data_IF_143206237369
#
_entry.id   IF_143206237369
#
_cell.length_a   1.000
_cell.length_b   1.000
_cell.length_c   1.000
_cell.angle_alpha   90.00
_cell.angle_beta   90.00
_cell.angle_gamma   90.00
#
_symmetry.space_group_name_H-M   'P 1'
#
loop_
_entity.id
_entity.type
_entity.pdbx_description
1 polymer ?
#
# COMPACT_ATOMS: atom_id res chain seq x y z
N UNK A 1 24.86 13.67 34.68
CA UNK A 1 23.24 13.90 34.38
C UNK A 1 23.26 14.42 33.04
N UNK A 2 23.67 15.47 32.54
CA UNK A 2 23.28 15.92 31.23
C UNK A 2 23.52 14.84 29.99
N UNK A 3 23.92 14.14 29.53
CA UNK A 3 24.52 13.01 28.84
C UNK A 3 23.16 11.65 29.14
N UNK A 4 22.84 11.34 30.06
CA UNK A 4 21.24 10.30 30.57
C UNK A 4 20.90 10.72 30.15
N UNK A 5 20.14 12.32 30.06
CA UNK A 5 18.75 12.98 30.03
C UNK A 5 19.22 13.37 27.84
N UNK A 6 20.48 13.35 27.31
CA UNK A 6 20.23 13.42 26.28
C UNK A 6 19.98 12.23 25.39
N UNK A 7 20.67 11.12 25.74
CA UNK A 7 19.91 9.74 25.40
C UNK A 7 18.88 8.96 25.81
N UNK A 8 17.97 9.81 27.08
CA UNK A 8 16.84 9.87 27.00
C UNK A 8 15.77 10.30 26.01
N UNK A 9 16.28 11.64 25.64
CA UNK A 9 15.65 12.55 24.58
C UNK A 9 15.56 11.82 23.41
N UNK A 10 16.50 11.39 23.12
CA UNK A 10 16.96 10.76 21.41
C UNK A 10 16.19 9.42 21.75
N UNK A 11 16.51 8.93 21.95
CA UNK A 11 15.51 7.54 22.36
C UNK A 11 13.92 7.64 22.48
N UNK A 12 13.31 8.79 23.07
CA UNK A 12 12.21 9.23 22.97
C UNK A 12 11.71 10.04 21.77
N UNK A 13 12.40 10.46 21.03
CA UNK A 13 12.38 10.73 19.97
C UNK A 13 12.36 9.45 18.77
N UNK A 14 13.18 8.71 18.94
CA UNK A 14 13.34 7.65 18.05
C UNK A 14 12.10 6.34 17.96
N UNK A 15 11.62 6.37 19.29
CA UNK A 15 10.65 5.84 19.42
C UNK A 15 9.06 6.04 19.61
N UNK A 16 8.55 7.25 19.34
CA UNK A 16 7.89 7.85 19.07
C UNK A 16 7.16 8.78 17.55
N UNK A 17 8.62 8.56 16.97
CA UNK A 17 8.22 9.27 15.53
C UNK A 17 9.03 8.15 14.62
N UNK A 18 8.30 8.30 13.44
CA UNK A 18 8.55 7.37 12.18
C UNK A 18 9.40 8.27 11.55
N UNK A 19 9.14 9.82 11.46
CA UNK A 19 9.65 10.79 10.69
C UNK A 19 11.24 10.89 10.90
N UNK A 20 12.02 10.31 10.12
CA UNK A 20 13.59 10.29 10.47
C UNK A 20 13.74 11.82 10.84
N UNK A 21 13.53 12.79 9.77
CA UNK A 21 14.32 13.98 9.20
C UNK A 21 13.78 14.83 10.57
N UNK A 22 13.17 14.62 11.66
CA UNK A 22 12.45 15.00 12.72
C UNK A 22 13.38 14.78 14.22
N UNK A 23 13.70 12.85 13.96
CA UNK A 23 14.47 12.04 14.71
C UNK A 23 15.70 12.56 15.03
N UNK A 24 16.11 13.08 13.68
CA UNK A 24 17.30 13.40 13.67
C UNK A 24 18.07 14.79 13.97
N UNK A 25 16.66 15.85 13.73
CA UNK A 25 16.84 16.93 14.45
C UNK A 25 16.81 17.27 15.70
N UNK A 26 16.31 16.54 16.38
CA UNK A 26 16.17 16.16 17.69
C UNK A 26 18.05 15.58 18.15
N UNK A 27 18.48 15.02 17.30
CA UNK A 27 19.67 13.87 17.48
C UNK A 27 20.27 15.49 17.60
N UNK A 28 20.64 15.85 16.28
CA UNK A 28 21.76 16.96 16.19
C UNK A 28 21.68 18.37 17.13
N UNK A 29 20.55 18.72 18.08
CA UNK A 29 20.47 19.62 18.95
C UNK A 29 21.31 18.79 20.42
N UNK A 30 20.80 17.64 20.33
CA UNK A 30 21.51 17.01 21.62
C UNK A 30 23.24 17.34 21.66
N UNK A 31 23.34 16.51 20.50
CA UNK A 31 25.09 16.45 19.62
C UNK A 31 25.50 18.09 19.96
N UNK A 32 24.88 18.82 19.88
CA UNK A 32 25.85 20.12 19.47
C UNK A 32 25.89 20.68 20.46
N UNK A 33 24.85 20.70 21.60
CA UNK A 33 24.91 21.20 23.10
C UNK A 33 25.82 20.59 23.84
N UNK A 34 26.07 18.81 23.61
CA UNK A 34 27.16 18.58 24.48
C UNK A 34 28.75 18.31 23.85
N UNK A 35 28.58 18.39 22.69
CA UNK A 35 30.12 18.48 21.52
C UNK A 35 30.56 20.35 21.72
N UNK A 36 29.66 21.03 21.88
CA UNK A 36 30.01 22.39 21.62
C UNK A 36 30.77 22.15 19.98
N UNK A 37 30.33 21.73 18.99
CA UNK A 37 30.59 22.00 17.90
C UNK A 37 29.54 22.80 17.05
N UNK A 38 29.43 23.55 16.24
CA UNK A 38 29.37 24.69 15.57
C UNK A 38 28.29 24.70 14.80
N UNK A 39 28.43 23.04 13.88
CA UNK A 39 27.57 22.52 13.10
C UNK A 39 27.03 21.06 12.80
N UNK A 40 26.46 20.30 12.59
CA UNK A 40 26.22 19.08 12.47
C UNK A 40 25.33 19.02 11.60
N UNK A 41 25.46 17.80 10.31
CA UNK A 41 24.69 17.05 9.97
C UNK A 41 24.97 15.71 9.83
N UNK A 42 23.35 15.01 9.38
CA UNK A 42 23.63 13.59 8.75
C UNK A 42 23.48 13.43 7.47
N UNK A 43 24.41 12.19 6.91
CA UNK A 43 24.71 11.93 5.83
C UNK A 43 24.27 9.95 5.73
N UNK A 44 23.38 9.77 5.27
CA UNK A 44 23.30 8.53 4.89
C UNK A 44 23.72 8.06 3.26
N UNK A 45 24.01 6.90 3.57
CA UNK A 45 24.91 6.04 1.78
C UNK A 45 23.50 5.35 1.54
N UNK A 46 23.08 5.51 0.33
CA UNK A 46 22.64 5.10 -0.32
C UNK A 46 23.30 3.88 -1.47
N UNK A 47 23.13 2.26 -1.03
CA UNK A 47 23.79 1.20 -1.43
C UNK A 47 23.22 1.01 -2.53
N UNK A 48 22.07 1.34 -3.08
CA UNK A 48 21.49 0.92 -4.27
C UNK A 48 21.58 1.83 -5.31
N UNK A 49 22.10 3.49 -4.94
CA UNK A 49 22.36 4.32 -6.09
C UNK A 49 23.17 4.64 -6.49
N UNK A 50 24.63 4.26 -5.25
CA UNK A 50 25.62 4.53 -4.59
C UNK A 50 26.11 5.83 -4.83
N UNK A 51 25.41 6.45 -3.68
CA UNK A 51 25.36 8.19 -3.41
C UNK A 51 24.75 8.42 -2.08
N UNK A 52 25.54 9.62 -2.15
CA UNK A 52 25.17 10.41 -0.57
C UNK A 52 23.91 11.16 -0.12
N UNK A 53 23.17 10.81 0.31
CA UNK A 53 21.71 11.59 0.71
C UNK A 53 22.16 12.29 2.00
N UNK A 54 22.38 13.73 2.22
CA UNK A 54 21.94 14.80 3.41
C UNK A 54 20.51 14.35 3.63
N UNK A 55 20.81 14.15 5.03
CA UNK A 55 19.20 13.92 5.94
C UNK A 55 18.74 14.79 6.59
N UNK A 56 19.60 15.74 6.86
CA UNK A 56 18.83 16.74 7.43
C UNK A 56 20.32 17.77 8.11
N UNK A 57 20.57 18.79 8.60
CA UNK A 57 22.01 19.37 8.87
C UNK A 57 21.28 20.60 10.29
N UNK A 58 22.70 21.18 11.03
CA UNK A 58 22.30 22.21 12.26
C UNK A 58 23.28 22.71 11.98
N UNK A 59 23.36 24.28 12.35
CA UNK A 59 24.50 24.97 12.69
C UNK A 59 24.97 25.63 11.14
N UNK A 60 24.46 25.53 10.07
CA UNK A 60 25.55 25.91 9.39
C UNK A 60 24.25 27.25 8.45
N UNK A 61 25.37 28.06 7.95
CA UNK A 61 24.79 29.51 7.39
C UNK A 61 24.35 29.05 5.76
N UNK A 62 25.29 28.06 5.43
CA UNK A 62 25.02 27.99 3.92
C UNK A 62 23.67 26.76 3.95
N UNK A 63 22.90 27.22 2.60
CA UNK A 63 21.68 26.74 2.17
C UNK A 63 21.74 25.12 2.40
N UNK A 64 20.28 24.43 2.61
CA UNK A 64 20.56 23.00 2.41
C UNK A 64 20.30 22.56 1.28
N UNK A 65 20.30 23.18 0.30
CA UNK A 65 20.31 22.73 -1.39
C UNK A 65 21.98 22.41 -1.41
N UNK A 66 22.39 24.01 -1.33
CA UNK A 66 24.38 23.76 -1.60
C UNK A 66 25.07 23.12 -0.55
N UNK A 67 24.75 22.68 0.54
CA UNK A 67 24.97 21.10 1.45
C UNK A 67 24.63 20.29 0.98
N UNK A 68 24.05 19.89 0.15
CA UNK A 68 23.53 18.67 -0.76
C UNK A 68 24.72 18.30 -1.36
N UNK A 69 25.04 19.28 -2.35
CA UNK A 69 25.96 19.33 -3.57
C UNK A 69 27.47 19.04 -2.96
N UNK A 70 27.45 19.95 -2.11
CA UNK A 70 29.01 19.50 -1.06
C UNK A 70 29.35 18.29 -0.95
N UNK A 71 28.57 18.15 0.40
CA UNK A 71 28.85 17.13 1.12
C UNK A 71 28.74 15.60 0.27
N UNK A 72 28.04 15.60 -0.78
CA UNK A 72 28.27 13.94 -2.04
C UNK A 72 29.39 13.94 -1.95
N UNK A 73 30.57 14.89 -1.94
CA UNK A 73 31.94 14.72 -2.33
C UNK A 73 33.06 14.86 -0.77
N UNK A 74 32.43 14.61 -0.24
CA UNK A 74 33.10 14.59 1.78
C UNK A 74 33.88 13.36 1.41
N UNK A 75 35.29 13.38 0.98
CA UNK A 75 36.56 12.46 1.30
C UNK A 75 36.69 11.71 2.50
N UNK A 76 36.26 12.47 4.25
CA UNK A 76 36.04 11.93 5.13
C UNK A 76 35.01 10.97 5.51
N UNK A 77 33.61 11.17 4.51
CA UNK A 77 32.72 10.44 4.94
C UNK A 77 33.16 9.03 4.50
N UNK A 78 33.99 9.04 3.18
CA UNK A 78 34.36 7.98 2.69
C UNK A 78 35.31 7.13 3.11
N UNK A 79 35.99 7.58 4.19
CA UNK A 79 37.16 7.49 5.01
C UNK A 79 36.59 6.78 5.98
N UNK A 80 35.67 7.52 6.95
CA UNK A 80 34.79 7.00 7.89
C UNK A 80 34.01 5.32 7.39
N UNK A 81 33.52 5.79 6.34
CA UNK A 81 32.76 4.38 5.97
C UNK A 81 33.77 3.20 5.28
N UNK A 82 35.11 3.27 5.35
CA UNK A 82 35.87 1.69 5.24
C UNK A 82 36.58 1.75 6.38
N UNK A 83 37.29 2.51 7.02
CA UNK A 83 37.62 2.68 8.01
C UNK A 83 36.89 2.10 9.45
N UNK A 84 35.43 2.33 9.50
CA UNK A 84 34.41 1.84 10.59
C UNK A 84 34.97 2.48 11.48
N UNK A 85 35.87 3.53 12.31
CA UNK A 85 36.00 4.65 12.62
C UNK A 85 35.36 5.95 12.56
N UNK A 86 35.64 6.48 14.28
CA UNK A 86 35.49 7.80 14.10
C UNK A 86 36.65 8.69 13.31
N UNK A 87 36.87 9.72 12.69
CA UNK A 87 37.64 10.01 11.61
C UNK A 87 37.47 11.42 11.72
N UNK A 88 39.06 11.61 12.01
CA UNK A 88 38.99 13.78 12.28
C UNK A 88 39.92 14.23 10.92
N UNK A 89 39.16 15.28 10.13
CA UNK A 89 40.46 16.17 9.98
C UNK A 89 41.59 16.48 10.18
N UNK A 90 42.36 16.18 9.26
CA UNK A 90 43.80 16.74 9.14
C UNK A 90 43.41 18.88 8.99
N UNK A 91 44.35 19.46 9.46
CA UNK A 91 44.91 20.65 9.68
C UNK A 91 45.44 21.02 8.27
N UNK A 92 45.70 20.04 7.50
CA UNK A 92 46.60 20.77 6.44
C UNK A 92 45.41 20.40 5.43
N UNK A 93 44.26 19.46 5.36
CA UNK A 93 43.20 19.04 4.77
C UNK A 93 42.75 20.19 4.42
N UNK A 94 42.26 20.94 5.74
CA UNK A 94 40.85 22.29 6.05
C UNK A 94 41.96 23.28 5.12
N UNK A 95 43.19 23.19 5.05
CA UNK A 95 43.78 24.84 4.52
C UNK A 95 44.24 24.46 2.94
N UNK A 96 44.00 23.42 2.25
CA UNK A 96 43.82 22.52 0.97
C UNK A 96 42.85 23.19 0.01
N UNK A 97 43.53 24.04 -0.80
CA UNK A 97 42.61 24.23 -1.44
C UNK A 97 41.89 23.25 -2.57
N UNK A 98 42.39 22.35 -2.75
CA UNK A 98 42.61 20.94 -3.46
C UNK A 98 40.78 20.13 -2.61
N UNK A 99 40.83 20.78 -1.26
CA UNK A 99 40.29 19.99 -0.44
C UNK A 99 38.83 20.38 -1.20
N UNK A 100 38.08 19.41 -1.05
CA UNK A 100 36.27 19.23 -2.19
C UNK A 100 35.67 19.94 -1.13
N UNK A 101 35.90 20.05 0.26
CA UNK A 101 35.26 20.83 1.11
C UNK A 101 35.48 22.65 1.76
N UNK A 102 36.78 22.25 0.66
CA UNK A 102 37.68 23.90 1.22
C UNK A 102 36.62 25.17 1.33
N UNK A 103 35.94 25.91 0.37
CA UNK A 103 34.52 26.42 0.57
C UNK A 103 34.01 26.46 1.05
N UNK A 104 33.43 25.56 1.71
CA UNK A 104 32.18 25.50 2.96
C UNK A 104 33.05 25.58 3.97
N UNK A 105 34.01 25.09 4.25
CA UNK A 105 35.01 24.75 5.62
C UNK A 105 35.10 26.29 5.77
N UNK A 106 35.70 26.98 4.89
CA UNK A 106 36.30 28.65 4.56
C UNK A 106 35.40 29.34 4.98
N UNK A 107 33.86 29.24 4.45
CA UNK A 107 32.30 29.90 4.36
C UNK A 107 31.75 30.16 5.96
N UNK A 108 31.93 29.11 6.92
CA UNK A 108 31.55 28.82 8.07
C UNK A 108 32.48 28.45 8.97
N UNK A 109 33.32 29.31 8.85
CA UNK A 109 34.43 29.35 9.79
C UNK A 109 35.16 28.33 10.34
N UNK A 110 34.81 26.80 9.73
CA UNK A 110 35.27 25.84 10.24
C UNK A 110 36.90 25.65 10.73
N UNK A 111 36.98 24.96 11.30
CA UNK A 111 38.77 24.75 12.23
C UNK A 111 39.12 23.42 12.05
N UNK A 112 38.15 22.37 12.32
CA UNK A 112 38.09 21.19 12.24
C UNK A 112 36.76 20.74 12.18
N UNK A 113 36.97 18.63 11.66
CA UNK A 113 35.84 18.42 12.10
C UNK A 113 35.67 16.86 11.77
N UNK A 114 34.72 16.17 12.83
CA UNK A 114 34.93 14.82 12.74
C UNK A 114 34.16 14.10 12.03
N UNK A 115 33.54 12.92 11.85
CA UNK A 115 32.90 12.19 10.96
C UNK A 115 33.15 10.87 11.64
N UNK A 116 31.93 10.65 12.38
CA UNK A 116 31.07 9.74 13.27
C UNK A 116 30.50 8.53 12.12
N UNK A 117 30.82 7.23 11.82
CA UNK A 117 30.31 6.46 11.27
C UNK A 117 29.33 5.76 11.65
N UNK A 118 27.66 5.75 11.30
CA UNK A 118 26.63 5.41 11.66
C UNK A 118 26.18 3.37 11.68
N UNK A 119 26.97 2.44 12.63
CA UNK A 119 27.33 0.87 12.64
C UNK A 119 26.12 0.99 12.96
N UNK A 120 25.26 -0.38 11.87
CA UNK A 120 24.63 -1.33 12.84
C UNK A 120 24.71 -2.59 11.77
N UNK A 121 24.90 -3.68 13.22
CA UNK A 121 25.34 -4.95 12.36
C UNK A 121 26.62 -5.14 11.57
N UNK A 122 27.37 -4.06 11.73
CA UNK A 122 28.93 -4.30 10.94
C UNK A 122 29.01 -3.67 9.98
N UNK A 123 27.37 -3.30 9.76
CA UNK A 123 27.36 -1.82 8.24
C UNK A 123 27.35 -0.91 8.40
N UNK A 124 28.12 0.10 7.71
CA UNK A 124 28.08 1.54 7.87
C UNK A 124 26.49 2.00 6.82
N UNK A 125 25.83 2.54 7.81
CA UNK A 125 24.73 2.85 6.92
C UNK A 125 24.75 4.38 6.42
N UNK A 126 25.68 5.39 6.86
CA UNK A 126 26.05 6.76 7.21
C UNK A 126 27.02 7.52 7.73
N UNK A 127 26.94 8.69 8.02
CA UNK A 127 27.73 9.28 8.86
C UNK A 127 27.15 10.41 9.75
N UNK A 128 27.60 10.80 10.56
CA UNK A 128 26.87 11.84 11.91
C UNK A 128 28.79 12.73 11.46
N UNK A 129 28.61 14.23 10.92
CA UNK A 129 29.05 14.64 10.53
C UNK A 129 29.01 15.88 11.77
N UNK A 130 30.20 16.28 11.93
CA UNK A 130 30.78 17.43 13.57
C UNK A 130 31.60 18.62 13.08
N UNK A 131 30.96 19.89 13.12
CA UNK A 131 32.21 20.67 13.07
C UNK A 131 32.39 21.85 13.64
N UNK A 132 33.50 21.85 13.92
CA UNK A 132 33.93 23.03 14.90
C UNK A 132 34.55 23.79 14.27
N UNK A 133 34.29 25.39 15.16
CA UNK A 133 35.01 26.66 15.00
C UNK A 133 36.31 27.06 15.71
N UNK A 134 36.45 25.90 17.13
CA UNK A 134 37.51 26.09 17.83
C UNK A 134 38.14 24.82 17.29
N UNK A 135 39.58 25.13 17.82
CA UNK A 135 40.55 23.64 17.58
C UNK A 135 40.54 22.89 18.98
N UNK A 136 38.98 22.77 19.59
CA UNK A 136 39.16 22.28 20.70
C UNK A 136 39.41 20.34 20.10
N UNK A 137 40.25 19.75 20.63
CA UNK A 137 40.14 18.05 20.66
C UNK A 137 39.00 17.57 21.67
N UNK A 138 38.24 16.29 20.73
CA UNK A 138 37.77 15.54 21.47
C UNK A 138 38.08 14.59 22.70
N UNK A 139 37.72 15.00 23.71
CA UNK A 139 37.97 14.05 24.77
C UNK A 139 37.00 12.34 24.82
N UNK A 140 38.13 11.38 25.09
CA UNK A 140 37.70 9.84 25.50
C UNK A 140 36.05 9.97 25.54
N UNK A 141 36.17 10.80 27.01
CA UNK A 141 34.48 10.30 27.07
C UNK A 141 33.50 11.31 25.93
N UNK A 142 33.69 12.63 25.15
CA UNK A 142 32.95 12.90 24.29
C UNK A 142 32.95 11.92 22.99
N UNK A 143 33.84 11.17 22.66
CA UNK A 143 34.15 10.64 21.56
C UNK A 143 33.64 9.04 22.05
N UNK A 144 33.11 8.05 23.29
CA UNK A 144 32.28 7.34 23.37
C UNK A 144 31.00 7.78 23.56
N UNK A 145 30.66 8.57 24.37
CA UNK A 145 29.50 9.01 24.02
C UNK A 145 28.54 9.22 22.10
N UNK A 146 29.45 9.69 21.54
CA UNK A 146 29.40 9.86 20.01
C UNK A 146 29.06 8.38 19.29
N UNK A 147 29.82 7.75 19.68
CA UNK A 147 29.82 6.18 19.42
C UNK A 147 28.73 5.66 19.66
N UNK A 148 28.04 5.80 21.10
CA UNK A 148 26.76 5.66 21.34
C UNK A 148 25.63 5.93 20.54
N UNK A 149 25.58 7.43 20.39
CA UNK A 149 24.83 8.17 19.72
C UNK A 149 24.20 7.73 18.50
N UNK A 150 25.45 7.60 17.63
CA UNK A 150 25.81 7.02 16.19
C UNK A 150 25.17 5.71 15.90
N UNK A 151 25.66 5.18 16.97
CA UNK A 151 24.90 3.36 16.55
C UNK A 151 22.95 3.46 16.86
N UNK A 152 22.76 4.75 17.95
CA UNK A 152 20.98 4.63 17.93
C UNK A 152 21.01 5.34 16.86
N UNK A 153 21.36 6.41 16.57
CA UNK A 153 20.75 6.60 14.99
C UNK A 153 20.95 6.04 13.74
N UNK A 154 22.17 4.98 14.10
CA UNK A 154 22.35 3.84 13.15
C UNK A 154 20.79 2.66 12.90
N UNK A 155 20.43 2.20 13.83
CA UNK A 155 19.61 1.65 14.20
C UNK A 155 18.09 2.46 13.76
N UNK A 156 17.89 3.76 14.41
CA UNK A 156 16.42 4.04 13.72
C UNK A 156 16.66 4.18 12.11
N UNK A 157 18.16 4.67 11.35
CA UNK A 157 17.81 4.65 9.94
C UNK A 157 17.57 3.47 9.60
N UNK A 158 17.85 2.10 10.03
CA UNK A 158 17.82 0.87 9.64
C UNK A 158 16.18 0.60 9.87
N UNK A 159 15.84 0.82 10.95
CA UNK A 159 14.38 0.67 11.19
C UNK A 159 13.60 1.10 10.55
N UNK A 160 13.43 2.53 10.11
CA UNK A 160 12.73 3.28 9.53
C UNK A 160 12.78 2.71 7.43
N UNK A 161 13.94 2.34 7.14
CA UNK A 161 14.06 1.81 6.18
C UNK A 161 13.83 0.53 5.96
N UNK A 162 13.28 -0.28 6.90
CA UNK A 162 12.61 -1.99 6.76
C UNK A 162 11.25 -1.37 6.90
N UNK A 163 11.27 -0.12 7.65
CA UNK A 163 9.46 -0.40 7.72
C UNK A 163 8.89 0.43 6.30
N UNK A 164 9.31 1.68 5.67
CA UNK A 164 9.66 1.92 4.67
C UNK A 164 9.50 0.79 3.13
N UNK A 165 10.41 -0.33 3.29
CA UNK A 165 10.26 -1.73 2.12
C UNK A 165 9.57 -2.11 2.77
N UNK A 166 8.98 -2.56 3.98
CA UNK A 166 7.75 -3.54 4.03
C UNK A 166 6.52 -3.09 3.58
N UNK A 167 6.26 -1.45 4.01
CA UNK A 167 5.44 -0.84 3.36
C UNK A 167 5.17 -0.81 1.87
N UNK A 168 6.45 -0.85 1.31
CA UNK A 168 6.09 -0.71 -0.11
C UNK A 168 6.45 -2.50 -0.81
N UNK A 169 6.47 -3.45 -0.42
CA UNK A 169 6.52 -4.72 -0.76
C UNK A 169 4.92 -5.08 -0.26
N UNK A 170 4.75 -4.42 0.72
CA UNK A 170 3.17 -5.19 0.43
C UNK A 170 2.43 -4.34 -0.29
N UNK A 171 1.90 -3.20 -0.64
CA UNK A 171 1.49 -3.02 -1.41
C UNK A 171 1.61 -3.97 -2.93
N UNK A 172 3.11 -4.13 -3.12
CA UNK A 172 3.63 -4.68 -4.37
C UNK A 172 2.81 -5.80 -4.66
N UNK A 173 3.01 -6.27 -3.28
CA UNK A 173 2.18 -7.81 -3.38
C UNK A 173 0.47 -7.38 -3.10
N UNK A 174 -0.16 -6.42 -2.97
CA UNK A 174 -1.58 -6.51 -2.84
C UNK A 174 -1.82 -6.40 -4.73
N UNK A 175 -1.21 -5.51 -5.34
CA UNK A 175 -1.01 -5.17 -6.86
C UNK A 175 -1.01 -6.03 -7.57
N UNK A 176 -0.02 -6.80 -7.15
CA UNK A 176 0.22 -8.32 -7.37
C UNK A 176 -1.07 -9.57 -7.87
N UNK A 177 -1.28 -9.58 -6.39
CA UNK A 177 -2.87 -10.34 -6.06
C UNK A 177 -3.74 -9.91 -7.07
N UNK A 178 -4.19 -8.26 -6.79
CA UNK A 178 -5.64 -8.05 -7.62
C UNK A 178 -5.11 -7.94 -9.09
N UNK A 179 -3.87 -7.35 -10.37
CA UNK A 179 -3.50 -7.76 -11.33
C UNK A 179 -3.74 -9.15 -11.71
N UNK A 180 -3.53 -10.33 -10.73
CA UNK A 180 -3.87 -12.14 -10.99
C UNK A 180 -5.43 -12.04 -10.78
N UNK A 181 -5.94 -11.81 -10.16
CA UNK A 181 -7.75 -11.65 -10.06
C UNK A 181 -8.03 -11.04 -11.46
N UNK A 182 -7.50 -9.93 -12.05
CA UNK A 182 -7.68 -9.73 -13.02
C UNK A 182 -7.64 -10.13 -14.32
N UNK A 183 -6.59 -11.16 -14.20
CA UNK A 183 -5.99 -12.06 -15.45
C UNK A 183 -7.28 -12.90 -15.31
N UNK A 184 -7.68 -13.65 -14.40
CA UNK A 184 -8.70 -14.62 -14.12
C UNK A 184 -9.82 -14.16 -15.10
N UNK A 185 -10.10 -13.32 -14.67
CA UNK A 185 -11.41 -12.12 -15.43
C UNK A 185 -11.69 -11.99 -16.93
N UNK A 186 -10.48 -11.22 -17.09
CA UNK A 186 -9.90 -11.47 -18.60
C UNK A 186 -9.82 -12.56 -19.17
N UNK A 187 -9.56 -14.54 -18.41
CA UNK A 187 -9.51 -15.56 -19.27
C UNK A 187 -11.17 -15.96 -19.11
N UNK A 188 -11.65 -15.48 -18.37
CA UNK A 188 -12.87 -15.88 -18.36
C UNK A 188 -13.94 -15.63 -19.06
N UNK A 189 -13.91 -13.97 -19.70
CA UNK A 189 -14.56 -13.51 -20.21
C UNK A 189 -13.92 -13.94 -21.94
N UNK A 190 -12.36 -14.28 -21.93
CA UNK A 190 -12.36 -14.57 -23.17
C UNK A 190 -12.71 -15.81 -23.92
N UNK A 191 -13.03 -16.77 -22.78
CA UNK A 191 -13.85 -18.10 -22.80
C UNK A 191 -15.45 -17.67 -22.89
N UNK A 192 -15.96 -17.17 -22.05
CA UNK A 192 -17.59 -16.60 -22.00
C UNK A 192 -18.18 -15.55 -23.00
N UNK A 193 -17.95 -15.89 -24.31
CA UNK A 193 -18.34 -14.86 -25.54
C UNK A 193 -19.99 -13.73 -24.88
N UNK A 194 -20.00 -14.12 -23.92
CA UNK A 194 -21.25 -13.36 -23.77
C UNK A 194 -21.56 -12.21 -23.03
N UNK A 195 -20.14 -11.73 -22.10
CA UNK A 195 -20.06 -11.11 -20.80
C UNK A 195 -19.26 -9.84 -20.89
N UNK A 196 -19.17 -9.20 -22.74
CA UNK A 196 -18.24 -7.80 -22.98
C UNK A 196 -18.66 -6.60 -21.98
N UNK A 197 -17.39 -6.57 -21.14
CA UNK A 197 -17.85 -5.47 -19.96
C UNK A 197 -18.83 -5.73 -18.63
N UNK A 198 -19.26 -6.06 -18.84
CA UNK A 198 -21.02 -6.34 -18.34
C UNK A 198 -19.94 -6.64 -16.15
N UNK A 199 -19.02 -7.44 -16.22
CA UNK A 199 -18.50 -7.60 -14.95
C UNK A 199 -17.90 -6.23 -14.35
N UNK A 200 -17.59 -5.27 -15.19
CA UNK A 200 -17.43 -3.85 -15.03
C UNK A 200 -18.28 -3.16 -14.21
N UNK A 201 -19.55 -3.54 -14.80
CA UNK A 201 -20.48 -2.33 -15.02
C UNK A 201 -21.67 -2.66 -13.39
N UNK A 202 -21.52 -4.57 -13.23
CA UNK A 202 -22.16 -4.69 -11.58
C UNK A 202 -21.22 -4.47 -10.80
N UNK A 203 -19.89 -4.62 -10.93
CA UNK A 203 -18.68 -4.08 -9.62
C UNK A 203 -19.41 -2.29 -9.37
N UNK A 204 -18.95 -1.61 -10.19
CA UNK A 204 -19.04 -0.15 -9.90
C UNK A 204 -20.58 -0.11 -9.41
N UNK A 205 -21.67 -0.38 -9.70
CA UNK A 205 -23.32 0.11 -9.35
C UNK A 205 -22.96 -1.17 -7.90
N UNK A 206 -22.65 -2.42 -7.93
CA UNK A 206 -22.47 -3.15 -6.35
C UNK A 206 -22.34 -2.14 -5.38
N UNK A 207 -20.64 -1.92 -5.50
CA UNK A 207 -20.21 -1.08 -4.66
C UNK A 207 -20.44 0.02 -4.36
N UNK A 208 -21.26 0.71 -5.05
CA UNK A 208 -22.28 1.98 -4.92
C UNK A 208 -23.02 1.86 -3.84
N UNK A 209 -23.69 0.86 -4.08
CA UNK A 209 -24.81 0.45 -3.35
C UNK A 209 -24.75 -0.03 -2.06
N UNK A 210 -23.50 -0.72 -1.66
CA UNK A 210 -23.21 -1.19 -0.72
C UNK A 210 -22.25 -0.15 0.05
N UNK A 211 -21.52 0.85 -0.39
CA UNK A 211 -21.69 1.86 -0.14
C UNK A 211 -22.90 2.78 0.46
N UNK A 212 -23.66 2.92 0.36
CA UNK A 212 -24.78 3.61 0.60
C UNK A 212 -25.29 2.31 1.59
N UNK A 213 -25.28 1.73 1.69
CA UNK A 213 -26.03 1.15 2.69
C UNK A 213 -25.17 0.83 3.86
N UNK A 214 -23.55 1.30 4.03
CA UNK A 214 -22.77 1.49 5.11
C UNK A 214 -22.08 0.37 5.52
N UNK A 215 -21.62 -0.09 4.36
CA UNK A 215 -19.86 -1.58 4.66
C UNK A 215 -18.92 -0.40 4.66
N UNK A 216 -18.00 -1.07 5.43
CA UNK A 216 -16.87 -0.39 5.69
C UNK A 216 -15.66 -0.53 4.37
N UNK A 217 -14.51 -0.46 4.49
CA UNK A 217 -13.83 -0.14 3.39
C UNK A 217 -13.12 -1.81 3.39
N UNK A 218 -13.26 -2.48 4.64
CA UNK A 218 -12.37 -3.77 4.05
C UNK A 218 -13.91 -4.95 3.65
N UNK A 219 -15.08 -4.49 4.09
CA UNK A 219 -16.08 -5.53 3.53
C UNK A 219 -16.13 -4.67 2.03
N UNK A 220 -15.79 -3.90 1.48
CA UNK A 220 -16.05 -3.09 -0.02
C UNK A 220 -15.38 -3.92 -0.22
N UNK A 221 -13.85 -4.15 -0.04
CA UNK A 221 -12.98 -4.92 -1.03
C UNK A 221 -12.87 -6.65 -1.07
N UNK A 222 -13.76 -6.74 -0.08
CA UNK A 222 -14.16 -8.47 -0.29
C UNK A 222 -15.50 -8.45 -0.99
N UNK A 223 -16.05 -7.38 -0.97
CA UNK A 223 -16.94 -7.37 -2.07
C UNK A 223 -16.37 -7.37 -3.34
N UNK A 224 -15.76 -6.24 -3.82
CA UNK A 224 -14.95 -5.80 -5.11
C UNK A 224 -14.52 -7.07 -5.58
N UNK A 225 -13.68 -8.26 -5.04
CA UNK A 225 -13.31 -9.35 -5.09
C UNK A 225 -14.17 -10.72 -5.69
N UNK A 226 -15.60 -10.56 -5.13
CA UNK A 226 -16.39 -10.86 -4.66
C UNK A 226 -17.10 -11.15 -5.91
N UNK A 227 -17.37 -9.95 -6.52
CA UNK A 227 -18.31 -9.28 -7.73
C UNK A 227 -17.58 -9.65 -9.32
N UNK A 228 -15.86 -9.57 -8.89
CA UNK A 228 -15.14 -9.83 -9.94
C UNK A 228 -14.80 -11.38 -10.00
N UNK A 229 -14.92 -11.72 -8.84
CA UNK A 229 -15.33 -13.54 -9.41
C UNK A 229 -16.59 -14.58 -9.48
N UNK A 230 -17.79 -13.49 -9.12
CA UNK A 230 -19.26 -14.20 -9.07
C UNK A 230 -19.17 -15.21 -9.72
N UNK A 231 -18.80 -15.27 -11.16
CA UNK A 231 -18.76 -16.35 -12.60
C UNK A 231 -17.20 -17.10 -12.41
N UNK A 232 -16.71 -17.35 -11.36
CA UNK A 232 -15.19 -17.80 -11.87
C UNK A 232 -16.11 -19.21 -11.88
N UNK A 233 -16.13 -19.92 -11.39
CA UNK A 233 -16.74 -21.11 -11.33
C UNK A 233 -17.05 -21.96 -12.71
N UNK A 234 -17.54 -20.77 -13.72
CA UNK A 234 -17.97 -21.36 -15.29
C UNK A 234 -16.57 -21.89 -15.91
N UNK A 235 -15.03 -21.96 -15.10
CA UNK A 235 -14.24 -22.66 -15.72
C UNK A 235 -14.45 -24.24 -15.57
N UNK A 236 -15.15 -24.31 -14.69
CA UNK A 236 -15.62 -26.13 -14.57
C UNK A 236 -16.82 -26.29 -14.98
N UNK A 237 -17.48 -25.99 -16.16
CA UNK A 237 -18.66 -26.11 -17.19
C UNK A 237 -17.81 -26.19 -18.23
N UNK A 238 -18.41 -27.24 -19.23
CA UNK A 238 -18.01 -27.49 -20.68
C UNK A 238 -18.01 -26.82 -21.46
N UNK A 239 -17.34 -26.47 -22.74
CA UNK A 239 -17.67 -25.35 -23.29
C UNK A 239 -18.87 -25.71 -24.34
N UNK A 240 -18.90 -26.86 -24.82
CA UNK A 240 -20.45 -27.01 -25.41
C UNK A 240 -21.84 -26.89 -24.70
N UNK A 241 -21.41 -26.72 -23.49
CA UNK A 241 -22.81 -26.55 -22.55
C UNK A 241 -22.30 -24.26 -22.60
N UNK A 242 -21.05 -23.92 -22.20
CA UNK A 242 -21.35 -22.79 -21.68
C UNK A 242 -21.55 -21.84 -23.08
N UNK A 243 -21.06 -22.44 -24.15
CA UNK A 243 -21.42 -21.38 -25.32
C UNK A 243 -22.52 -21.92 -26.38
N UNK A 244 -23.49 -22.92 -25.63
CA UNK A 244 -24.19 -23.74 -26.83
C UNK A 244 -25.08 -22.66 -27.21
N UNK A 245 -25.13 -22.58 -28.76
CA UNK A 245 -26.26 -21.59 -29.23
C UNK A 245 -27.65 -22.22 -29.39
N UNK A 246 -28.09 -21.69 -28.49
CA UNK A 246 -29.54 -21.81 -28.11
C UNK A 246 -29.88 -22.44 -26.49
N UNK A 247 -30.67 -22.48 -26.02
CA UNK A 247 -31.11 -22.85 -24.52
C UNK A 247 -30.78 -24.30 -24.39
N UNK A 248 -30.59 -24.04 -22.64
CA UNK A 248 -29.59 -24.87 -22.58
C UNK A 248 -30.87 -26.42 -21.97
N UNK A 249 -30.80 -27.67 -22.52
CA UNK A 249 -31.63 -28.92 -21.33
C UNK A 249 -31.71 -28.68 -19.75
N UNK A 250 -32.57 -29.51 -19.42
CA UNK A 250 -32.82 -29.95 -18.24
C UNK A 250 -31.58 -30.30 -17.54
N UNK A 251 -30.97 -31.09 -18.35
CA UNK A 251 -29.46 -31.92 -18.48
C UNK A 251 -28.15 -31.18 -17.71
N UNK A 252 -28.29 -30.06 -19.36
CA UNK A 252 -27.21 -29.26 -19.21
C UNK A 252 -27.42 -27.97 -17.94
N UNK A 253 -28.57 -27.28 -17.68
CA UNK A 253 -28.85 -26.72 -16.32
C UNK A 253 -28.62 -27.34 -15.56
N UNK A 254 -28.59 -28.64 -15.21
CA UNK A 254 -28.01 -29.47 -13.89
C UNK A 254 -26.68 -28.96 -13.85
N UNK A 255 -25.63 -28.71 -15.00
CA UNK A 255 -24.04 -28.70 -14.76
C UNK A 255 -23.53 -27.06 -14.67
N UNK A 256 -24.85 -26.38 -15.68
CA UNK A 256 -24.51 -24.92 -15.81
C UNK A 256 -24.95 -24.53 -13.89
N UNK A 257 -25.60 -24.72 -12.89
CA UNK A 257 -25.84 -24.34 -11.74
C UNK A 257 -24.80 -25.18 -10.61
N UNK A 258 -24.34 -25.90 -11.10
CA UNK A 258 -22.37 -25.92 -10.65
C UNK A 258 -22.36 -24.83 -10.44
N UNK A 259 -21.57 -23.82 -11.43
CA UNK A 259 -20.52 -22.78 -11.16
C UNK A 259 -20.57 -22.19 -9.74
N UNK A 260 -21.51 -21.84 -8.68
CA UNK A 260 -21.27 -21.14 -7.68
C UNK A 260 -20.67 -22.38 -7.10
N UNK A 261 -20.68 -23.71 -7.46
CA UNK A 261 -19.69 -25.04 -6.24
C UNK A 261 -18.51 -24.73 -6.74
N UNK A 262 -18.51 -24.72 -8.17
CA UNK A 262 -17.05 -24.45 -8.41
C UNK A 262 -16.28 -23.53 -7.88
N UNK A 263 -17.08 -22.15 -8.11
CA UNK A 263 -16.65 -20.98 -7.38
C UNK A 263 -15.79 -21.23 -5.99
N UNK A 264 -16.81 -21.45 -4.95
CA UNK A 264 -16.22 -22.04 -3.97
C UNK A 264 -15.14 -22.83 -3.58
N UNK A 265 -15.38 -23.99 -4.07
CA UNK A 265 -14.10 -25.18 -4.41
C UNK A 265 -12.82 -24.36 -4.89
N UNK A 266 -13.24 -23.67 -5.99
CA UNK A 266 -11.59 -22.89 -6.29
C UNK A 266 -11.27 -21.69 -5.14
N UNK A 267 -12.04 -21.06 -4.46
CA UNK A 267 -11.48 -19.82 -4.09
C UNK A 267 -11.60 -19.99 -2.49
N UNK A 268 -12.07 -21.37 -1.90
CA UNK A 268 -12.01 -21.32 -0.59
C UNK A 268 -10.94 -22.04 -0.12
N UNK A 269 -9.86 -22.32 -1.06
CA UNK A 269 -8.47 -22.62 0.05
C UNK A 269 -7.72 -21.55 -0.13
N UNK A 270 -7.73 -20.28 -1.02
CA UNK A 270 -7.18 -19.48 -0.82
C UNK A 270 -7.47 -18.55 0.32
N UNK A 271 -6.79 -18.46 1.74
CA UNK A 271 -6.83 -17.87 2.71
C UNK A 271 -7.28 -16.18 2.51
N UNK A 272 -6.91 -15.50 1.58
CA UNK A 272 -7.02 -13.82 0.89
C UNK A 272 -8.36 -13.57 0.38
N UNK A 273 -9.03 -15.03 -0.34
CA UNK A 273 -10.72 -15.26 -0.64
C UNK A 273 -11.70 -15.54 0.10
N UNK A 274 -11.28 -15.92 0.79
CA UNK A 274 -12.28 -16.34 1.86
C UNK A 274 -13.58 -15.25 1.71
N UNK A 275 -12.96 -14.65 2.67
CA UNK A 275 -14.23 -13.30 2.99
C UNK A 275 -14.79 -12.81 1.92
N UNK A 276 -14.46 -13.26 0.75
CA UNK A 276 -15.19 -12.51 -0.65
C UNK A 276 -15.66 -13.53 -1.52
N UNK A 277 -16.35 -15.04 -0.64
CA UNK A 277 -17.12 -15.92 -1.07
C UNK A 277 -18.41 -16.06 -0.86
N UNK A 278 -18.73 -14.67 -0.70
CA UNK A 278 -20.59 -14.59 -0.28
C UNK A 278 -21.37 -14.32 -1.48
N UNK A 279 -20.75 -13.65 -2.23
CA UNK A 279 -21.13 -13.17 -4.00
C UNK A 279 -21.43 -14.55 -5.17
N UNK A 280 -19.95 -15.07 -5.12
CA UNK A 280 -19.26 -16.24 -5.67
C UNK A 280 -20.34 -17.24 -5.87
N UNK A 281 -20.80 -17.65 -4.24
CA UNK A 281 -21.16 -18.62 -3.63
C UNK A 281 -22.78 -18.88 -4.00
N UNK A 282 -23.20 -17.20 -3.68
CA UNK A 282 -24.66 -17.33 -3.13
C UNK A 282 -25.38 -15.78 -3.91
N UNK A 283 -24.45 -15.63 -5.23
CA UNK A 283 -25.44 -14.86 -6.41
C UNK A 283 -26.86 -15.20 -6.79
N UNK A 284 -26.81 -16.34 -6.55
CA UNK A 284 -28.52 -17.48 -8.09
C UNK A 284 -29.11 -17.63 -6.29
N UNK A 285 -28.83 -17.41 -4.84
CA UNK A 285 -29.53 -17.64 -4.45
C UNK A 285 -30.86 -16.71 -4.20
N UNK A 286 -32.18 -17.07 -3.82
CA UNK A 286 -33.41 -16.62 -4.28
C UNK A 286 -34.17 -16.61 -2.72
N UNK A 287 -34.71 -15.33 -2.36
CA UNK A 287 -35.00 -15.00 -1.32
C UNK A 287 -36.02 -16.10 -0.77
N UNK A 288 -37.18 -16.72 -1.49
CA UNK A 288 -37.57 -17.48 -1.24
C UNK A 288 -36.88 -18.66 -1.18
N UNK A 289 -35.80 -19.00 -1.44
CA UNK A 289 -34.98 -20.30 -0.85
C UNK A 289 -35.54 -21.52 -2.78
N UNK A 290 -36.25 -20.83 -3.45
CA UNK A 290 -35.81 -21.58 -4.91
C UNK A 290 -34.63 -21.44 -5.54
N UNK A 291 -33.82 -20.48 -4.79
CA UNK A 291 -32.28 -20.55 -5.62
C UNK A 291 -31.86 -22.00 -5.55
N UNK A 292 -29.84 -21.20 -5.62
CA UNK A 292 -29.05 -22.38 -5.63
C UNK A 292 -27.57 -21.68 -5.45
N UNK A 293 -27.04 -22.42 -4.89
CA UNK A 293 -26.57 -24.18 -5.26
C UNK A 293 -27.03 -24.61 -3.46
N UNK A 294 -27.58 -23.77 -2.60
CA UNK A 294 -27.46 -23.90 -1.49
C UNK A 294 -29.25 -23.93 -0.97
N UNK A 295 -29.92 -23.51 -1.58
CA UNK A 295 -31.45 -23.16 -1.34
C UNK A 295 -31.76 -22.23 -0.40
N UNK A 296 -30.85 -21.08 -0.12
CA UNK A 296 -30.91 -20.41 1.75
C UNK A 296 -31.89 -19.28 1.02
N UNK A 297 -32.25 -19.20 2.47
CA UNK A 297 -34.10 -18.56 2.19
C UNK A 297 -33.91 -17.21 3.23
N UNK A 298 -34.31 -15.93 2.69
CA UNK A 298 -34.46 -15.12 3.30
C UNK A 298 -33.24 -14.11 3.56
N UNK A 299 -32.97 -13.48 5.07
CA UNK A 299 -31.38 -13.72 5.90
C UNK A 299 -30.41 -14.34 5.94
N UNK A 300 -30.65 -16.04 5.37
CA UNK A 300 -29.62 -16.74 5.26
C UNK A 300 -28.72 -16.15 4.07
N UNK A 301 -29.29 -15.87 3.08
CA UNK A 301 -28.61 -15.22 2.23
C UNK A 301 -27.51 -13.78 2.73
N UNK A 302 -26.26 -13.60 2.53
CA UNK A 302 -25.44 -12.91 2.59
C UNK A 302 -25.74 -11.37 2.08
N UNK A 303 -26.07 -10.40 2.94
CA UNK A 303 -26.54 -8.94 2.19
C UNK A 303 -25.96 -8.62 0.91
N UNK A 304 -24.85 -8.78 0.93
CA UNK A 304 -23.93 -8.33 -0.44
C UNK A 304 -24.46 -9.28 -1.20
N UNK A 305 -24.57 -10.60 -1.10
CA UNK A 305 -25.06 -10.99 -2.75
C UNK A 305 -26.57 -11.16 -2.74
N UNK A 306 -27.23 -10.13 -1.87
CA UNK A 306 -28.95 -10.25 -2.36
C UNK A 306 -28.59 -8.50 -3.00
N UNK A 307 -27.74 -7.80 -3.05
CA UNK A 307 -27.24 -6.65 -3.45
C UNK A 307 -26.92 -6.83 -4.72
N UNK A 308 -26.34 -7.69 -4.74
CA UNK A 308 -25.48 -8.14 -6.32
C UNK A 308 -26.50 -9.05 -7.02
N UNK A 309 -27.57 -9.98 -6.35
CA UNK A 309 -28.31 -10.44 -7.04
C UNK A 309 -29.69 -9.30 -8.29
N UNK A 310 -29.77 -8.54 -7.19
CA UNK A 310 -30.38 -6.98 -8.38
C UNK A 310 -29.71 -6.73 -9.41
N UNK A 311 -28.59 -6.00 -8.72
CA UNK A 311 -27.69 -5.66 -9.47
C UNK A 311 -26.94 -6.48 -11.36
N UNK A 312 -26.83 -7.00 -10.94
CA UNK A 312 -26.97 -8.88 -11.96
C UNK A 312 -27.92 -8.96 -12.64
N UNK A 313 -28.73 -9.16 -12.14
CA UNK A 313 -30.55 -9.15 -12.81
C UNK A 313 -30.37 -7.88 -13.93
N UNK A 314 -30.77 -6.40 -13.19
CA UNK A 314 -30.52 -5.27 -13.86
C UNK A 314 -29.68 -5.04 -14.67
N UNK A 315 -28.03 -5.46 -14.84
CA UNK A 315 -26.90 -5.51 -15.94
C UNK A 315 -27.66 -5.89 -16.77
N UNK A 316 -28.26 -7.47 -17.00
CA UNK A 316 -28.39 -8.39 -17.50
C UNK A 316 -29.63 -8.26 -18.36
N UNK A 317 -30.72 -7.30 -17.76
CA UNK A 317 -31.88 -7.26 -18.38
C UNK A 317 -31.65 -5.78 -19.81
N UNK A 318 -30.91 -4.98 -18.91
CA UNK A 318 -30.31 -3.19 -19.63
C UNK A 318 -29.23 -3.32 -20.66
N UNK A 319 -28.94 -4.62 -20.80
CA UNK A 319 -28.07 -4.64 -21.65
C UNK A 319 -27.69 -5.70 -22.85
N UNK A 320 -27.68 -5.28 -24.08
CA UNK A 320 -28.06 -5.80 -25.19
C UNK A 320 -27.22 -7.60 -25.22
N UNK A 321 -27.74 -8.62 -25.38
CA UNK A 321 -27.40 -9.80 -25.80
C UNK A 321 -27.12 -10.36 -26.68
N UNK A 322 -26.23 -11.42 -27.59
CA UNK A 322 -26.73 -12.23 -28.55
C UNK A 322 -27.58 -12.54 -29.49
N UNK A 323 -28.36 -12.71 -28.40
CA UNK A 323 -29.77 -13.43 -28.44
C UNK A 323 -30.94 -12.73 -28.28
N UNK A 324 -30.91 -11.31 -27.28
CA UNK A 324 -31.81 -10.70 -27.00
C UNK A 324 -31.61 -8.83 -27.12
N UNK A 325 -31.95 -8.25 -27.66
CA UNK A 325 -31.96 -6.24 -27.16
C UNK A 325 -32.33 -6.40 -25.59
N UNK A 326 -31.41 -5.16 -25.17
CA UNK A 326 -31.82 -4.73 -23.89
C UNK A 326 -33.73 -4.36 -23.84
N UNK A 327 -33.98 -4.31 -22.71
CA UNK A 327 -35.29 -3.98 -22.31
C UNK A 327 -35.25 -2.53 -21.86
N UNK A 328 -36.16 -2.04 -21.63
CA UNK A 328 -36.44 -0.50 -21.23
C UNK A 328 -36.04 -0.44 -19.64
N UNK A 329 -35.34 0.55 -19.26
CA UNK A 329 -35.35 0.74 -17.89
C UNK A 329 -36.29 0.70 -17.26
N UNK A 330 -37.60 0.95 -17.80
CA UNK A 330 -38.78 1.59 -16.71
C UNK A 330 -39.09 -0.09 -16.69
N UNK A 331 -39.36 -0.84 -17.69
CA UNK A 331 -39.83 -2.48 -17.92
C UNK A 331 -39.09 -3.24 -16.77
N UNK A 332 -37.59 -3.09 -16.94
CA UNK A 332 -36.65 -3.59 -16.13
C UNK A 332 -37.26 -3.62 -14.26
N UNK A 333 -37.21 -2.09 -14.10
CA UNK A 333 -37.82 -1.55 -13.11
C UNK A 333 -38.65 -2.45 -12.24
N UNK A 334 -39.95 -2.41 -13.09
CA UNK A 334 -41.29 -2.93 -12.59
C UNK A 334 -40.77 -4.49 -12.70
N UNK A 335 -40.49 -5.00 -13.48
CA UNK A 335 -39.97 -6.35 -13.46
C UNK A 335 -39.39 -6.92 -11.84
N UNK A 336 -37.91 -6.19 -11.98
CA UNK A 336 -37.50 -6.06 -10.28
C UNK A 336 -38.54 -6.51 -9.09
N UNK A 337 -39.24 -4.90 -9.08
CA UNK A 337 -40.33 -4.73 -8.31
C UNK A 337 -41.28 -5.82 -8.26
N UNK A 338 -41.65 -6.80 -9.37
CA UNK A 338 -43.06 -7.73 -8.99
C UNK A 338 -41.74 -8.98 -8.58
N UNK A 339 -40.67 -9.14 -8.88
CA UNK A 339 -40.15 -10.45 -8.59
C UNK A 339 -39.29 -9.86 -6.58
N UNK A 340 -39.78 -9.05 -6.31
CA UNK A 340 -39.73 -8.69 -4.64
C UNK A 340 -40.77 -9.95 -3.32
N UNK A 341 -39.91 -10.27 -2.42
CA UNK A 341 -40.18 -11.33 -1.72
C UNK A 341 -40.38 -12.74 -2.34
N UNK A 342 -39.56 -12.36 -3.43
CA UNK A 342 -39.63 -13.92 -4.05
C UNK A 342 -38.06 -14.03 -4.73
N UNK A 343 -37.35 -13.61 -5.59
CA UNK A 343 -36.13 -13.63 -6.09
C UNK A 343 -35.45 -12.72 -5.51
N UNK A 344 -36.08 -11.53 -4.98
CA UNK A 344 -35.74 -10.05 -4.01
C UNK A 344 -35.70 -10.11 -2.83
N UNK A 345 -35.16 -9.88 -1.63
CA UNK A 345 -34.99 -9.06 -0.98
C UNK A 345 -36.30 -7.93 -0.55
N UNK A 346 -37.44 -7.85 -0.29
CA UNK A 346 -38.24 -6.96 -0.22
C UNK A 346 -37.83 -5.72 0.60
N UNK A 347 -36.80 -5.59 1.55
CA UNK A 347 -36.32 -4.55 2.07
C UNK A 347 -35.31 -3.81 1.91
N UNK A 348 -34.71 -4.48 0.71
CA UNK A 348 -33.67 -3.51 -0.19
C UNK A 348 -33.94 -3.33 -1.30
N UNK A 349 -35.29 -3.51 -1.90
CA UNK A 349 -34.98 -3.77 -3.97
C UNK A 349 -35.44 -2.51 -3.97
N UNK A 350 -36.01 -1.63 -3.39
CA UNK A 350 -36.45 -0.54 -3.80
C UNK A 350 -35.43 0.69 -3.77
N UNK A 351 -34.54 0.56 -2.62
CA UNK A 351 -33.70 1.43 -2.24
C UNK A 351 -32.47 0.78 -3.42
N UNK A 352 -32.45 -0.39 -4.05
CA UNK A 352 -31.38 -0.37 -4.86
C UNK A 352 -31.78 -0.16 -6.29
N UNK A 353 -32.82 -0.41 -6.44
CA UNK A 353 -33.75 0.44 -7.57
C UNK A 353 -33.13 2.17 -7.84
N UNK A 354 -33.56 2.80 -6.86
CA UNK A 354 -33.59 3.81 -6.55
C UNK A 354 -31.90 4.69 -7.11
N UNK A 355 -31.31 3.47 -5.82
CA UNK A 355 -29.53 4.40 -6.08
C UNK A 355 -29.11 3.64 -7.75
N UNK A 356 -29.88 2.65 -8.50
CA UNK A 356 -29.15 2.36 -9.55
C UNK A 356 -29.58 3.74 -10.76
N UNK A 357 -30.92 4.06 -10.23
CA UNK A 357 -31.47 5.17 -11.18
C UNK A 357 -30.69 6.01 -10.90
N UNK A 358 -30.31 6.92 -10.23
CA UNK A 358 -29.63 7.83 -9.97
C UNK A 358 -28.25 8.08 -10.83
N UNK A 359 -27.49 7.41 -11.42
CA UNK A 359 -26.34 7.36 -12.12
C UNK A 359 -27.13 8.16 -13.56
N UNK A 360 -28.37 7.41 -14.05
CA UNK A 360 -28.98 8.10 -15.46
C UNK A 360 -29.44 9.60 -15.66
N UNK A 361 -28.79 10.34 -14.65
CA UNK A 361 -29.36 11.98 -14.73
C UNK A 361 -28.24 12.78 -14.68
N UNK A 362 -26.88 11.91 -14.49
CA UNK A 362 -25.65 12.60 -14.95
C UNK A 362 -25.03 12.85 -15.97
N UNK A 363 -25.53 11.82 -17.02
CA UNK A 363 -25.32 12.26 -18.54
C UNK A 363 -26.00 12.96 -19.47
#
# INVERSE_FOLDING_TARGET
MHRLNALHTIDTAINSSFDLRFTYQVLLEQVLTLTKAGAACVIFFDSELNTKKLITSLGFSTSEVELKLILQKDPLADRAFIERHIVRSTREEIISEAFPLAGLLKGEEIISYYVVPLIVKGYVKGVLDLFFRDDDEMDLEVSNFLETIAQQAAIALESSQNFERLQKNNQELLQAYDDTLAGWVNFLDLRDEKTGGHTMRVLESTLKICRAFGFSSQELLHIHRGVLLHDIGKIGVPDNILNKPGPLTDAEWVIMKKHPVYAYQMLYPISYLRPSLDIPYCHHEKWDGTGYPRGLKGKEIPLSARIFAIVDVYDALTSDRPYRNAWKKEVVVKYIREQSGTHFDPEITDRCIDLLLSDSQEE
#
